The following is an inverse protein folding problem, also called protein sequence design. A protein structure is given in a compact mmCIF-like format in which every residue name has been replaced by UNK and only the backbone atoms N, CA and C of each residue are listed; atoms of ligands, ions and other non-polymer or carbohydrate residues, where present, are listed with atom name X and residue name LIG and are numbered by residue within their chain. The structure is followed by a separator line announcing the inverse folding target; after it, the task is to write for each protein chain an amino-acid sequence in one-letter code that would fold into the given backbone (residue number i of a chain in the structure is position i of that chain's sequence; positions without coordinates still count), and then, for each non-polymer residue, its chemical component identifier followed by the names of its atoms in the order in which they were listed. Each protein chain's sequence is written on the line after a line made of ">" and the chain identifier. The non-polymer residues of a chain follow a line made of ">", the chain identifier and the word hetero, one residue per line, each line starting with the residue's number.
data_IF_733043977395
#
_entry.id   IF_733043977395
#
_cell.length_a   1.000
_cell.length_b   1.000
_cell.length_c   1.000
_cell.angle_alpha   90.00
_cell.angle_beta   90.00
_cell.angle_gamma   90.00
#
_symmetry.space_group_name_H-M   'P 1'
#
loop_
_entity.id
_entity.type
_entity.pdbx_description
1 polymer ?
#
# COMPACT_ATOMS: atom_id res chain seq x y z
N UNK A 1 78.27 22.55 7.12
CA UNK A 1 76.83 23.08 6.62
C UNK A 1 75.74 22.42 7.58
N UNK A 2 75.12 22.81 9.06
CA UNK A 2 74.26 22.34 9.81
C UNK A 2 72.55 23.07 9.58
N UNK A 3 71.75 21.63 9.40
CA UNK A 3 70.51 22.23 9.27
C UNK A 3 69.85 22.48 10.66
N UNK A 4 69.15 23.41 11.13
CA UNK A 4 68.30 23.23 12.34
C UNK A 4 66.69 22.45 12.78
N UNK A 5 66.64 21.26 12.36
CA UNK A 5 65.81 20.69 12.85
C UNK A 5 65.64 18.97 13.38
N UNK A 6 67.02 18.91 14.19
CA UNK A 6 67.35 17.55 14.64
C UNK A 6 67.17 18.00 16.14
N UNK A 7 65.68 18.56 17.15
CA UNK A 7 65.53 18.50 18.07
C UNK A 7 64.35 17.52 18.14
N UNK A 8 65.02 16.61 19.75
CA UNK A 8 63.85 15.21 20.17
C UNK A 8 63.18 16.05 20.87
N UNK A 9 61.45 15.94 20.10
CA UNK A 9 60.47 16.23 21.05
C UNK A 9 59.64 15.02 21.61
N UNK A 10 59.70 14.72 22.81
CA UNK A 10 59.12 13.31 22.94
C UNK A 10 57.51 14.02 23.30
N UNK A 11 56.87 13.56 22.31
CA UNK A 11 54.86 13.82 22.08
C UNK A 11 54.60 12.68 24.01
N UNK A 12 54.72 13.22 24.65
CA UNK A 12 54.19 12.80 25.74
C UNK A 12 52.48 12.32 24.79
N UNK A 13 52.02 11.40 25.09
CA UNK A 13 51.11 10.19 25.19
C UNK A 13 49.84 11.27 26.02
N UNK A 14 49.30 11.70 25.62
CA UNK A 14 48.21 12.28 26.68
C UNK A 14 47.26 12.09 27.21
N UNK A 15 47.60 11.17 28.13
CA UNK A 15 46.87 10.00 28.92
C UNK A 15 45.30 10.67 29.20
N UNK A 16 44.32 10.78 28.58
CA UNK A 16 42.80 10.87 28.68
C UNK A 16 42.79 10.04 29.40
N UNK A 17 42.48 10.31 31.12
CA UNK A 17 41.63 9.26 31.87
C UNK A 17 40.31 9.88 31.43
N UNK A 18 39.38 8.27 31.37
CA UNK A 18 38.22 8.63 31.29
C UNK A 18 37.65 8.59 32.82
N UNK A 19 36.91 10.29 33.15
CA UNK A 19 36.19 10.60 34.43
C UNK A 19 35.18 9.98 34.53
N UNK A 20 34.69 8.50 35.12
CA UNK A 20 33.49 8.08 35.24
C UNK A 20 33.08 9.18 36.81
N UNK A 21 32.14 9.77 36.01
CA UNK A 21 30.62 10.25 37.40
C UNK A 21 29.92 9.35 37.27
N UNK A 22 29.80 8.47 38.14
CA UNK A 22 28.98 7.75 38.91
C UNK A 22 28.26 9.03 39.88
N UNK A 23 27.14 9.48 39.22
CA UNK A 23 26.01 9.64 40.33
C UNK A 23 24.84 8.85 40.72
N UNK A 24 24.76 8.80 41.81
CA UNK A 24 23.82 7.67 42.67
C UNK A 24 22.62 8.13 42.25
N UNK A 25 21.85 8.13 40.97
CA UNK A 25 20.17 8.42 41.18
C UNK A 25 19.45 7.16 41.78
N UNK A 26 18.66 7.35 42.64
CA UNK A 26 17.34 6.66 43.41
C UNK A 26 16.88 5.75 42.67
N UNK A 27 16.98 4.58 42.78
CA UNK A 27 15.81 3.96 41.52
C UNK A 27 14.05 3.69 42.17
N UNK A 28 13.26 4.24 41.40
CA UNK A 28 12.23 4.32 41.48
C UNK A 28 11.75 3.19 40.29
N UNK A 29 11.59 1.90 40.66
CA UNK A 29 10.95 0.75 40.71
C UNK A 29 9.71 1.43 39.01
N UNK A 30 10.28 0.92 38.04
CA UNK A 30 9.89 0.78 36.84
C UNK A 30 9.94 -0.26 35.56
N UNK A 31 9.39 -1.26 36.05
CA UNK A 31 8.87 -2.11 34.76
C UNK A 31 9.81 -2.65 33.75
N UNK A 32 10.25 -3.40 33.90
CA UNK A 32 10.47 -4.49 32.42
C UNK A 32 10.71 -3.95 31.17
N UNK A 33 11.55 -3.30 30.75
CA UNK A 33 11.52 -3.35 29.31
C UNK A 33 11.37 -4.93 27.60
N UNK A 34 10.36 -4.68 27.22
CA UNK A 34 10.13 -5.71 26.23
C UNK A 34 11.35 -5.85 25.93
N UNK A 35 12.26 -6.90 25.59
CA UNK A 35 13.46 -6.91 24.80
C UNK A 35 13.15 -6.35 23.49
N UNK A 36 14.23 -5.88 23.35
CA UNK A 36 14.51 -5.48 21.64
C UNK A 36 14.58 -6.22 20.59
N UNK A 37 13.75 -6.62 20.12
CA UNK A 37 13.46 -7.38 18.78
C UNK A 37 14.42 -6.32 18.06
N UNK A 38 15.58 -7.66 17.42
CA UNK A 38 16.88 -7.26 16.70
C UNK A 38 16.06 -6.48 15.59
N UNK A 39 17.16 -5.33 15.39
CA UNK A 39 16.29 -4.30 14.24
C UNK A 39 16.05 -5.03 13.21
N UNK A 40 15.04 -5.63 12.35
CA UNK A 40 14.78 -5.86 11.35
C UNK A 40 14.09 -4.56 10.64
N UNK A 41 14.62 -4.11 9.86
CA UNK A 41 14.39 -2.76 9.27
C UNK A 41 12.83 -2.98 8.91
N UNK A 42 11.89 -1.51 8.61
CA UNK A 42 10.46 -1.50 8.33
C UNK A 42 10.12 -2.48 7.37
N UNK A 43 9.69 -3.59 7.16
CA UNK A 43 8.95 -4.68 6.64
C UNK A 43 8.11 -4.17 5.08
N UNK A 44 8.17 -4.19 3.99
CA UNK A 44 7.82 -3.69 3.22
C UNK A 44 6.15 -3.92 2.95
N UNK A 45 4.91 -3.09 2.78
CA UNK A 45 4.07 -2.75 3.03
C UNK A 45 3.01 -4.06 2.52
N UNK A 46 4.05 -4.81 1.50
CA UNK A 46 3.64 -6.06 0.57
C UNK A 46 3.51 -7.22 1.54
N UNK A 47 4.56 -7.39 2.75
CA UNK A 47 4.71 -8.53 3.37
C UNK A 47 3.53 -8.26 4.44
N UNK A 48 3.84 -6.86 5.04
CA UNK A 48 2.48 -7.07 5.93
C UNK A 48 1.46 -7.42 5.61
N UNK A 49 0.91 -6.93 4.29
CA UNK A 49 -0.47 -7.35 3.64
C UNK A 49 -0.66 -9.01 3.53
N UNK A 50 0.49 -9.42 3.18
CA UNK A 50 0.32 -11.22 2.96
C UNK A 50 0.63 -11.44 4.46
N UNK A 51 0.89 -11.14 5.66
CA UNK A 51 1.34 -11.71 7.11
C UNK A 51 -0.26 -11.18 7.18
N UNK A 52 -0.92 -9.85 7.42
CA UNK A 52 -2.66 -10.02 7.37
C UNK A 52 -3.01 -10.87 7.04
N UNK A 53 -3.63 -11.66 5.72
CA UNK A 53 -3.94 -12.72 5.19
C UNK A 53 -3.84 -13.95 5.67
N UNK A 54 -2.80 -14.28 6.51
CA UNK A 54 -2.47 -15.68 7.15
C UNK A 54 -3.16 -15.77 8.62
N UNK A 55 -3.37 -14.16 9.11
CA UNK A 55 -3.64 -14.49 10.52
C UNK A 55 -4.98 -14.88 11.43
N UNK A 56 -6.10 -15.29 10.63
CA UNK A 56 -7.07 -15.58 10.79
C UNK A 56 -6.89 -17.57 11.16
N UNK A 57 -7.39 -17.95 12.33
CA UNK A 57 -7.27 -19.62 12.23
C UNK A 57 -8.96 -19.76 12.33
N UNK A 58 -10.07 -19.13 12.57
CA UNK A 58 -11.64 -19.39 12.37
C UNK A 58 -12.18 -18.45 11.36
N UNK A 59 -12.66 -19.17 10.71
CA UNK A 59 -13.36 -18.17 9.34
C UNK A 59 -14.58 -17.29 9.88
N UNK A 60 -14.13 -16.34 10.30
CA UNK A 60 -15.22 -15.01 10.70
C UNK A 60 -15.88 -14.76 9.41
N UNK A 61 -16.84 -13.88 9.79
CA UNK A 61 -17.60 -13.05 8.51
C UNK A 61 -16.88 -12.00 8.47
N UNK A 62 -16.66 -11.32 7.77
CA UNK A 62 -16.61 -9.95 7.13
C UNK A 62 -17.15 -9.03 8.13
N UNK A 63 -15.97 -7.97 9.22
CA UNK A 63 -16.94 -7.09 9.42
C UNK A 63 -17.74 -6.10 9.16
N UNK A 64 -17.16 -5.99 7.78
CA UNK A 64 -17.77 -4.79 7.23
C UNK A 64 -18.92 -5.59 5.75
N UNK A 65 -19.29 -6.30 6.21
CA UNK A 65 -20.53 -7.13 4.97
C UNK A 65 -20.07 -7.61 4.10
N UNK A 66 -19.05 -8.01 3.45
CA UNK A 66 -18.39 -8.66 2.19
C UNK A 66 -18.74 -7.39 0.90
N UNK A 67 -18.66 -7.82 -0.13
CA UNK A 67 -19.01 -7.16 -1.22
C UNK A 67 -19.51 -8.26 -2.25
N UNK A 68 -20.85 -7.83 -3.09
CA UNK A 68 -21.43 -8.18 -3.86
C UNK A 68 -21.25 -8.25 -5.13
N UNK A 69 -20.29 -7.61 -5.63
CA UNK A 69 -20.01 -6.64 -7.05
C UNK A 69 -19.62 -7.77 -8.10
N UNK A 70 -19.12 -9.10 -7.96
CA UNK A 70 -18.95 -9.95 -8.23
C UNK A 70 -17.59 -9.58 -9.58
N UNK A 71 -16.94 -9.37 -9.21
CA UNK A 71 -15.60 -8.72 -9.91
C UNK A 71 -15.94 -7.94 -10.57
N UNK A 72 -17.27 -6.79 -10.75
CA UNK A 72 -17.61 -5.76 -12.17
C UNK A 72 -17.05 -4.47 -11.77
N UNK A 73 -16.83 -4.58 -10.73
CA UNK A 73 -16.77 -2.84 -10.00
C UNK A 73 -15.19 -2.83 -9.49
N UNK A 74 -14.51 -3.98 -8.44
CA UNK A 74 -13.41 -4.37 -8.34
C UNK A 74 -12.43 -5.63 -8.76
N UNK A 75 -11.24 -5.36 -8.75
CA UNK A 75 -10.16 -6.38 -9.06
C UNK A 75 -10.70 -7.67 -8.45
N UNK A 76 -11.04 -9.37 -9.26
CA UNK A 76 -10.76 -10.62 -9.42
C UNK A 76 -9.70 -11.01 -7.93
N UNK A 77 -10.26 -11.44 -6.69
CA UNK A 77 -9.91 -11.95 -5.88
C UNK A 77 -8.12 -12.53 -6.55
N UNK A 78 -6.90 -12.52 -6.10
CA UNK A 78 -5.89 -13.04 -6.43
C UNK A 78 -5.77 -14.45 -5.65
N UNK A 79 -6.47 -14.88 -4.80
CA UNK A 79 -6.37 -16.13 -3.95
C UNK A 79 -7.08 -17.14 -3.88
N UNK A 80 -8.46 -15.82 -4.44
CA UNK A 80 -9.74 -16.63 -3.83
C UNK A 80 -11.13 -16.50 -5.00
N UNK A 81 -10.84 -16.79 -6.31
CA UNK A 81 -11.42 -16.37 -7.46
C UNK A 81 -12.87 -16.50 -7.63
N UNK A 82 -13.77 -17.34 -6.60
CA UNK A 82 -14.92 -18.21 -6.43
C UNK A 82 -14.94 -18.59 -5.32
N UNK A 83 -15.95 -19.05 -4.27
CA UNK A 83 -16.54 -19.47 -3.50
C UNK A 83 -16.85 -21.12 -4.31
N UNK A 84 -16.71 -22.50 -4.02
CA UNK A 84 -16.83 -23.15 -4.61
C UNK A 84 -18.01 -24.08 -4.04
N UNK A 85 -18.54 -23.43 -2.57
CA UNK A 85 -20.00 -24.00 -2.24
C UNK A 85 -21.00 -23.34 -3.19
N UNK A 86 -20.96 -21.58 -3.26
CA UNK A 86 -22.51 -21.60 -3.54
C UNK A 86 -22.21 -20.78 -5.58
N UNK A 87 -20.79 -20.42 -5.87
CA UNK A 87 -20.19 -20.19 -7.23
C UNK A 87 -20.25 -18.93 -6.92
N UNK A 88 -19.86 -17.89 -5.58
CA UNK A 88 -20.30 -16.70 -5.74
C UNK A 88 -18.76 -16.24 -5.85
N UNK A 89 -18.74 -15.07 -7.37
CA UNK A 89 -17.36 -14.99 -7.92
C UNK A 89 -16.79 -13.57 -6.63
N UNK A 90 -15.60 -13.50 -6.28
CA UNK A 90 -15.30 -12.97 -4.76
C UNK A 90 -14.14 -12.15 -5.79
N UNK A 91 -14.23 -10.60 -5.29
CA UNK A 91 -13.38 -9.68 -5.42
C UNK A 91 -12.38 -9.38 -4.28
N UNK A 92 -11.00 -8.51 -4.44
CA UNK A 92 -10.13 -8.18 -4.08
C UNK A 92 -10.60 -7.65 -2.71
N UNK A 93 -11.83 -7.22 -2.26
CA UNK A 93 -12.40 -6.72 -1.24
C UNK A 93 -12.90 -7.94 0.01
N UNK A 94 -13.22 -8.69 -0.78
CA UNK A 94 -13.61 -10.41 -0.02
C UNK A 94 -12.08 -11.15 0.33
N UNK A 95 -12.00 -10.82 0.80
CA UNK A 95 -10.80 -11.49 1.53
C UNK A 95 -10.66 -12.69 1.77
N UNK A 96 -9.86 -13.71 1.68
CA UNK A 96 -9.21 -15.06 2.39
C UNK A 96 -10.08 -15.68 3.23
N UNK A 97 -9.53 -14.74 4.18
CA UNK A 97 -9.59 -14.45 5.72
C UNK A 97 -10.89 -15.12 6.25
N UNK A 98 -11.73 -14.69 5.83
CA UNK A 98 -13.10 -14.11 5.88
C UNK A 98 -13.98 -15.43 5.22
N UNK A 99 -15.27 -15.59 5.71
CA UNK A 99 -16.19 -16.59 5.65
C UNK A 99 -17.21 -16.02 4.27
N UNK A 100 -17.53 -16.99 2.91
CA UNK A 100 -18.22 -16.07 2.08
C UNK A 100 -19.32 -15.06 2.36
N UNK A 101 -19.43 -14.26 1.89
CA UNK A 101 -20.76 -13.40 2.23
C UNK A 101 -22.17 -13.75 1.97
N UNK A 102 -22.30 -14.86 1.39
CA UNK A 102 -23.51 -15.47 0.97
C UNK A 102 -23.57 -16.59 1.92
N UNK A 103 -22.81 -17.61 1.59
CA UNK A 103 -23.30 -18.75 2.47
C UNK A 103 -22.33 -19.04 3.87
N UNK A 104 -21.77 -18.38 3.95
CA UNK A 104 -20.49 -18.28 5.51
C UNK A 104 -20.07 -19.48 5.52
N UNK A 105 -19.79 -19.86 4.22
CA UNK A 105 -18.72 -21.30 4.73
C UNK A 105 -17.52 -20.39 4.31
N UNK A 106 -16.39 -21.04 4.58
CA UNK A 106 -15.02 -20.93 4.70
C UNK A 106 -14.34 -20.91 3.43
N UNK A 107 -13.24 -20.59 2.84
CA UNK A 107 -12.83 -21.08 1.44
C UNK A 107 -12.23 -22.53 1.42
N UNK A 108 -12.76 -23.29 0.06
CA UNK A 108 -11.83 -24.69 0.06
C UNK A 108 -10.26 -24.46 0.48
N UNK A 109 -10.31 -25.52 0.63
CA UNK A 109 -8.39 -26.01 0.24
C UNK A 109 -7.52 -24.67 1.23
N UNK A 110 -8.19 -24.20 2.23
CA UNK A 110 -7.76 -23.22 3.15
C UNK A 110 -6.41 -23.54 3.47
N UNK A 111 -6.07 -24.84 4.40
CA UNK A 111 -4.49 -25.27 4.08
C UNK A 111 -3.46 -25.11 3.00
N UNK A 112 -3.85 -25.14 1.49
CA UNK A 112 -3.13 -25.16 0.19
C UNK A 112 -3.42 -23.99 0.19
N UNK A 113 -3.81 -22.79 0.76
CA UNK A 113 -3.84 -21.71 0.54
C UNK A 113 -2.62 -20.59 1.14
N UNK A 114 -2.79 -21.35 2.52
CA UNK A 114 -2.12 -20.96 4.02
C UNK A 114 -0.55 -21.21 2.95
N UNK A 115 -0.23 -22.57 2.76
CA UNK A 115 0.74 -23.06 2.39
C UNK A 115 1.56 -21.83 1.15
N UNK A 116 0.93 -21.80 0.06
CA UNK A 116 1.09 -20.38 -1.02
C UNK A 116 1.29 -19.61 -0.31
N UNK A 117 0.74 -18.89 0.27
CA UNK A 117 0.77 -17.34 1.58
C UNK A 117 2.20 -17.23 1.65
N UNK A 118 2.40 -18.19 2.71
CA UNK A 118 3.50 -18.59 3.13
C UNK A 118 4.71 -18.73 2.24
N UNK A 119 4.80 -19.47 0.83
CA UNK A 119 5.67 -19.17 0.17
C UNK A 119 6.00 -18.40 -0.32
N UNK A 120 4.92 -17.27 -0.78
CA UNK A 120 5.24 -15.53 -1.16
C UNK A 120 5.73 -15.14 -0.25
N UNK A 121 5.32 -15.05 1.23
CA UNK A 121 5.74 -14.63 2.68
C UNK A 121 7.76 -14.89 2.16
N UNK A 122 7.59 -15.98 2.26
CA UNK A 122 9.53 -16.55 2.68
C UNK A 122 10.10 -15.91 1.13
N UNK A 123 9.17 -16.12 0.11
CA UNK A 123 10.48 -15.83 -0.95
C UNK A 123 10.56 -14.20 -1.03
N UNK A 124 9.37 -13.49 -0.94
CA UNK A 124 9.58 -12.04 -0.68
C UNK A 124 10.45 -11.22 0.36
N UNK A 125 10.24 -12.33 1.61
CA UNK A 125 11.35 -11.96 2.98
C UNK A 125 13.00 -12.07 2.21
N UNK A 126 12.89 -13.03 1.40
CA UNK A 126 14.04 -13.70 1.02
C UNK A 126 14.89 -12.07 -0.04
N UNK A 127 13.70 -11.75 -0.57
CA UNK A 127 14.50 -10.68 -1.63
C UNK A 127 14.81 -9.51 -0.80
N UNK A 128 14.19 -9.40 -0.31
CA UNK A 128 14.15 -8.16 0.89
C UNK A 128 15.68 -8.00 1.47
N UNK A 129 15.78 -9.21 1.78
CA UNK A 129 17.12 -9.44 2.66
C UNK A 129 17.99 -9.44 1.52
N UNK A 130 18.33 -9.95 0.48
CA UNK A 130 19.13 -10.03 -0.78
C UNK A 130 19.38 -8.13 -0.98
N UNK A 131 18.82 -7.70 -1.33
CA UNK A 131 18.60 -6.18 -1.24
C UNK A 131 19.34 -5.58 -0.82
N UNK A 132 18.48 -5.70 0.66
CA UNK A 132 19.24 -4.37 1.95
C UNK A 132 20.45 -5.06 2.13
N UNK A 133 21.07 -6.17 1.68
CA UNK A 133 22.49 -7.11 1.61
C UNK A 133 23.01 -6.34 0.64
N UNK A 134 22.50 -6.12 -0.61
CA UNK A 134 23.44 -5.42 -1.90
C UNK A 134 23.55 -3.82 -1.36
N UNK A 135 22.52 -3.16 -1.12
CA UNK A 135 22.07 -1.43 -0.56
C UNK A 135 23.61 -1.78 0.81
N UNK A 136 23.94 -2.76 2.07
CA UNK A 136 24.86 -2.30 2.74
C UNK A 136 26.26 -2.36 1.77
N UNK A 137 26.51 -3.53 1.03
CA UNK A 137 27.70 -3.88 0.51
C UNK A 137 27.54 -2.50 -0.68
N UNK A 138 27.03 -1.70 -1.14
CA UNK A 138 27.31 -0.64 -2.09
C UNK A 138 27.56 0.65 -0.89
N UNK A 139 26.71 0.70 0.36
CA UNK A 139 27.18 1.85 1.12
C UNK A 139 28.62 1.90 1.55
N UNK A 140 29.03 0.46 2.00
CA UNK A 140 30.55 -0.20 2.65
C UNK A 140 31.15 -0.01 1.74
N UNK A 141 30.72 0.00 0.62
CA UNK A 141 32.07 0.36 -0.64
C UNK A 141 32.41 1.55 -0.52
N UNK A 142 33.62 1.60 0.19
CA UNK A 142 34.73 3.01 -0.31
C UNK A 142 34.43 3.33 -1.72
N UNK A 143 33.72 5.12 -2.05
CA UNK A 143 33.63 5.64 -2.80
C UNK A 143 34.69 5.19 -3.73
N UNK A 144 34.81 4.22 -4.88
CA UNK A 144 36.00 3.79 -5.75
C UNK A 144 36.85 5.10 -5.95
N UNK A 145 37.80 5.23 -5.93
CA UNK A 145 38.89 5.98 -6.27
C UNK A 145 38.99 5.71 -7.33
N UNK A 146 38.14 5.41 -8.39
CA UNK A 146 38.59 4.99 -9.74
C UNK A 146 38.92 6.55 -10.83
N UNK A 147 40.22 6.09 -11.01
CA UNK A 147 40.98 7.45 -11.87
C UNK A 147 40.00 7.81 -13.11
N UNK A 148 39.62 9.49 -13.62
CA UNK A 148 39.67 9.74 -14.24
C UNK A 148 38.74 9.11 -15.50
N UNK A 149 37.45 9.65 -15.80
CA UNK A 149 37.08 9.29 -16.89
C UNK A 149 34.99 9.52 -16.42
N UNK A 150 34.43 10.27 -16.97
CA UNK A 150 33.48 10.62 -17.62
C UNK A 150 32.30 10.47 -16.70
N UNK A 151 31.63 11.34 -16.05
CA UNK A 151 30.30 12.37 -16.79
C UNK A 151 28.99 11.06 -16.21
N UNK A 152 28.12 11.52 -15.17
CA UNK A 152 26.74 11.43 -15.61
C UNK A 152 26.11 10.79 -14.05
N UNK A 153 26.72 11.25 -12.73
CA UNK A 153 25.95 10.79 -11.59
C UNK A 153 24.67 12.25 -11.19
N UNK A 154 23.94 12.21 -11.58
CA UNK A 154 22.89 13.39 -10.87
C UNK A 154 23.30 13.97 -9.53
N UNK A 155 23.28 14.69 -8.54
CA UNK A 155 23.57 15.46 -7.59
C UNK A 155 22.78 15.03 -6.65
N UNK A 156 23.10 13.77 -5.78
CA UNK A 156 22.18 13.88 -4.21
C UNK A 156 21.48 15.46 -3.61
N UNK A 157 20.68 15.94 -3.02
CA UNK A 157 20.76 16.98 -1.91
C UNK A 157 21.44 16.96 -1.27
N UNK A 158 22.20 17.95 -0.48
CA UNK A 158 23.02 17.44 0.88
C UNK A 158 22.19 17.68 1.91
N UNK A 159 22.92 17.05 2.97
CA UNK A 159 21.68 16.71 3.80
C UNK A 159 21.51 18.00 4.99
N UNK A 160 20.91 18.55 5.88
CA UNK A 160 20.34 19.33 6.38
C UNK A 160 21.71 20.10 7.24
N UNK A 161 22.26 21.62 6.82
CA UNK A 161 23.03 21.33 7.84
C UNK A 161 23.01 22.11 9.01
N UNK A 162 23.38 21.69 10.14
CA UNK A 162 23.28 22.07 11.45
C UNK A 162 23.92 22.70 11.97
N UNK A 163 24.01 24.13 12.17
CA UNK A 163 24.80 24.84 12.08
C UNK A 163 25.14 24.57 14.02
N UNK A 164 26.08 24.79 14.18
CA UNK A 164 26.76 24.14 15.90
C UNK A 164 27.29 25.65 15.70
N UNK A 165 27.05 25.99 16.67
CA UNK A 165 27.39 27.27 17.42
C UNK A 165 28.54 26.97 18.74
N UNK A 166 29.48 27.30 18.60
CA UNK A 166 30.27 27.47 19.83
C UNK A 166 30.37 29.29 20.40
N UNK A 167 29.63 28.92 21.54
CA UNK A 167 29.75 30.11 22.31
C UNK A 167 30.80 30.20 23.13
N UNK A 168 31.55 31.38 23.03
CA UNK A 168 32.36 31.09 24.64
C UNK A 168 32.20 32.51 25.66
N UNK A 169 31.69 32.46 26.65
CA UNK A 169 31.73 33.13 27.73
C UNK A 169 32.88 33.65 28.11
N UNK A 170 33.24 35.08 28.22
CA UNK A 170 34.03 35.44 28.30
C UNK A 170 34.17 36.06 29.96
N UNK A 171 33.35 35.58 30.86
CA UNK A 171 33.05 35.89 32.48
C UNK A 171 33.44 34.78 33.10
N UNK A 172 33.27 33.19 32.18
CA UNK A 172 33.84 31.97 32.97
C UNK A 172 34.47 31.14 32.03
N UNK A 173 35.03 31.22 31.32
CA UNK A 173 35.94 30.98 29.97
C UNK A 173 35.06 29.15 29.17
N UNK A 174 34.22 29.59 29.81
CA UNK A 174 33.11 28.13 29.43
C UNK A 174 32.70 27.96 27.87
N UNK A 175 33.05 27.17 27.44
CA UNK A 175 32.41 26.81 26.42
C UNK A 175 31.35 26.26 26.21
N UNK A 176 30.12 27.01 25.34
CA UNK A 176 28.90 26.16 25.23
C UNK A 176 28.43 25.68 24.18
N UNK A 177 28.03 25.04 23.77
CA UNK A 177 27.64 24.02 22.56
C UNK A 177 26.60 24.46 22.15
N UNK A 178 25.63 25.27 21.60
CA UNK A 178 24.70 25.19 21.59
C UNK A 178 23.59 24.82 19.70
N UNK A 179 23.52 23.51 19.65
CA UNK A 179 23.44 23.11 18.30
C UNK A 179 21.89 23.79 18.08
N UNK A 180 21.81 24.23 17.20
CA UNK A 180 20.06 24.99 16.99
C UNK A 180 20.06 24.23 15.45
N UNK A 181 18.98 23.27 15.39
CA UNK A 181 18.66 22.40 14.71
C UNK A 181 17.30 23.47 14.42
N UNK A 182 17.53 23.88 13.22
CA UNK A 182 16.04 24.75 12.01
C UNK A 182 15.43 23.40 11.68
N UNK A 183 14.70 22.52 12.69
CA UNK A 183 14.27 21.96 11.78
C UNK A 183 12.48 22.88 11.64
N UNK A 184 12.28 23.74 10.04
CA UNK A 184 11.00 24.03 10.20
C UNK A 184 9.82 23.03 10.04
N UNK A 185 9.13 23.40 11.13
CA UNK A 185 7.91 22.67 11.54
C UNK A 185 7.07 22.65 10.36
N UNK A 186 7.17 21.54 9.30
CA UNK A 186 6.28 21.11 8.60
C UNK A 186 5.32 20.58 9.11
N UNK A 187 3.88 21.48 9.54
CA UNK A 187 2.45 21.46 9.42
C UNK A 187 2.61 19.61 8.81
N UNK A 188 2.40 18.42 9.27
CA UNK A 188 2.42 17.86 9.00
C UNK A 188 0.92 18.19 7.85
N UNK A 189 0.92 17.61 6.82
CA UNK A 189 -0.78 17.66 5.87
C UNK A 189 -1.53 16.26 6.51
N UNK A 190 -2.58 16.65 7.13
CA UNK A 190 -2.93 15.59 7.40
C UNK A 190 -3.31 14.73 5.67
N UNK A 191 -2.35 13.31 5.82
CA UNK A 191 -2.47 12.17 5.09
C UNK A 191 -4.13 12.29 4.38
N UNK A 192 -4.26 12.47 3.13
CA UNK A 192 -5.45 12.28 2.51
C UNK A 192 -5.70 10.62 3.47
N UNK A 193 -7.10 10.53 3.89
CA UNK A 193 -7.41 9.21 4.44
C UNK A 193 -7.43 8.24 3.24
N UNK A 194 -7.34 7.10 2.89
CA UNK A 194 -7.27 6.76 1.87
C UNK A 194 -8.36 6.43 1.66
N UNK A 195 -9.61 6.77 0.54
CA UNK A 195 -10.95 6.28 0.56
C UNK A 195 -11.41 4.69 0.27
N UNK A 196 -11.78 4.37 1.23
CA UNK A 196 -11.91 3.43 1.49
C UNK A 196 -12.97 2.69 0.41
N UNK A 197 -12.07 1.89 -0.67
CA UNK A 197 -13.27 1.14 -1.40
C UNK A 197 -14.75 1.48 -1.62
N UNK A 198 -15.48 1.51 -1.80
CA UNK A 198 -16.98 1.67 -1.79
C UNK A 198 -17.66 0.06 -2.36
N UNK A 199 -18.16 -0.72 -0.76
CA UNK A 199 -18.81 -2.02 -1.22
C UNK A 199 -19.89 -1.61 -1.90
N UNK A 200 -20.26 -2.63 -2.79
CA UNK A 200 -21.51 -3.29 -3.49
C UNK A 200 -22.43 -4.12 -2.22
N UNK A 201 -23.41 -3.73 -2.00
CA UNK A 201 -24.74 -4.47 -0.78
C UNK A 201 -25.34 -5.73 -1.80
N UNK A 202 -25.27 -6.57 -0.80
CA UNK A 202 -25.84 -7.75 -0.86
C UNK A 202 -27.11 -7.20 -2.29
N UNK A 203 -27.57 -8.21 -3.04
CA UNK A 203 -28.82 -8.47 -3.44
C UNK A 203 -29.94 -8.23 -3.32
N UNK A 204 -31.21 -7.76 -3.41
CA UNK A 204 -32.16 -7.94 -2.59
C UNK A 204 -32.65 -9.70 -2.75
N UNK A 205 -33.59 -9.71 -1.34
CA UNK A 205 -33.96 -11.11 -1.39
C UNK A 205 -35.13 -11.48 -1.97
N UNK A 206 -35.62 -10.19 -2.23
CA UNK A 206 -36.83 -10.86 -3.76
C UNK A 206 -36.59 -10.13 -4.73
N UNK A 207 -36.73 -11.16 -5.59
CA UNK A 207 -36.72 -11.12 -6.88
C UNK A 207 -38.00 -10.96 -7.51
N UNK A 208 -38.01 -9.36 -8.19
CA UNK A 208 -39.30 -9.09 -8.59
C UNK A 208 -39.64 -9.63 -9.59
N UNK A 209 -40.53 -10.82 -9.48
CA UNK A 209 -41.03 -11.09 -10.40
C UNK A 209 -42.34 -11.41 -11.26
N UNK A 210 -43.27 -11.48 -12.33
CA UNK A 210 -44.44 -10.94 -12.44
C UNK A 210 -45.74 -11.75 -11.69
N UNK A 211 -46.70 -11.25 -11.23
CA UNK A 211 -47.35 -12.14 -10.48
C UNK A 211 -48.46 -12.49 -11.33
N UNK A 212 -48.38 -12.01 -12.54
CA UNK A 212 -49.17 -12.31 -13.76
C UNK A 212 -49.25 -13.66 -14.39
N UNK A 213 -50.37 -14.38 -15.02
CA UNK A 213 -49.84 -15.41 -15.43
C UNK A 213 -49.24 -15.12 -16.86
N UNK A 214 -48.23 -16.36 -17.50
CA UNK A 214 -48.29 -16.12 -18.82
C UNK A 214 -49.03 -16.08 -20.16
N UNK A 215 -49.08 -15.47 -21.30
CA UNK A 215 -50.63 -15.42 -22.17
C UNK A 215 -49.42 -16.69 -22.62
N UNK A 216 -50.23 -17.69 -23.33
CA UNK A 216 -49.40 -18.45 -24.43
C UNK A 216 -49.71 -17.91 -26.06
N UNK A 217 -50.38 -16.81 -26.34
CA UNK A 217 -50.32 -15.88 -27.49
C UNK A 217 -49.27 -14.85 -27.61
N UNK A 218 -48.51 -14.40 -26.50
CA UNK A 218 -47.28 -13.72 -25.98
C UNK A 218 -46.34 -14.03 -25.31
N UNK A 219 -45.49 -15.84 -25.18
CA UNK A 219 -44.57 -16.17 -24.39
C UNK A 219 -43.14 -15.20 -24.11
N UNK A 220 -43.43 -14.84 -25.04
CA UNK A 220 -41.58 -13.69 -24.60
C UNK A 220 -42.23 -11.96 -24.35
N UNK A 221 -43.67 -12.03 -23.80
CA UNK A 221 -43.80 -10.43 -23.25
C UNK A 221 -43.32 -10.29 -21.88
N UNK A 222 -42.47 -9.34 -22.19
CA UNK A 222 -42.19 -8.46 -20.55
C UNK A 222 -43.65 -8.26 -19.40
N UNK A 223 -43.72 -9.51 -18.07
CA UNK A 223 -44.71 -9.01 -17.34
C UNK A 223 -44.48 -8.17 -16.14
N UNK A 224 -43.01 -7.61 -16.03
CA UNK A 224 -42.05 -7.21 -15.25
C UNK A 224 -42.40 -5.73 -15.55
N UNK A 225 -43.27 -4.77 -14.32
CA UNK A 225 -43.19 -3.42 -15.18
C UNK A 225 -44.62 -3.56 -15.75
N UNK A 226 -44.65 -2.14 -16.55
CA UNK A 226 -46.08 -1.63 -17.22
C UNK A 226 -45.34 -1.88 -18.31
N UNK A 227 -45.97 -2.31 -19.81
CA UNK A 227 -45.93 -2.61 -20.41
C UNK A 227 -44.61 -1.86 -21.47
N UNK A 228 -43.43 -2.46 -21.67
CA UNK A 228 -42.51 -1.85 -22.37
C UNK A 228 -43.28 -1.62 -23.87
N UNK A 229 -43.41 0.23 -23.82
CA UNK A 229 -43.81 1.19 -24.74
C UNK A 229 -42.58 1.44 -25.89
N UNK A 230 -42.81 1.00 -27.11
CA UNK A 230 -42.05 1.33 -28.16
C UNK A 230 -41.92 2.29 -28.14
N UNK A 231 -40.92 3.25 -28.01
CA UNK A 231 -40.55 4.70 -29.04
C UNK A 231 -39.86 4.41 -29.73
N UNK A 232 -40.46 5.08 -30.94
CA UNK A 232 -40.03 4.82 -31.94
C UNK A 232 -38.76 6.05 -32.28
N UNK A 233 -37.96 5.84 -32.92
CA UNK A 233 -37.04 6.58 -33.07
C UNK A 233 -36.98 7.87 -33.96
N UNK A 234 -37.25 9.03 -33.54
CA UNK A 234 -37.93 10.19 -34.39
C UNK A 234 -36.91 11.02 -35.27
N UNK A 235 -35.73 9.95 -35.95
CA UNK A 235 -34.59 10.77 -36.50
C UNK A 235 -34.81 9.89 -38.02
N UNK A 236 -35.82 10.26 -38.29
CA UNK A 236 -36.01 9.14 -40.34
C UNK A 236 -37.13 9.79 -40.97
N UNK A 237 -37.57 10.87 -40.59
CA UNK A 237 -39.02 11.07 -41.83
C UNK A 237 -38.85 13.06 -42.34
N UNK A 238 -37.69 12.71 -42.91
CA UNK A 238 -37.32 14.38 -43.73
C UNK A 238 -36.85 13.32 -45.11
N UNK A 239 -37.64 12.82 -46.35
CA UNK A 239 -36.78 13.02 -47.91
C UNK A 239 -37.68 11.56 -48.87
N UNK A 240 -38.22 11.56 -49.41
CA UNK A 240 -39.17 10.85 -50.03
C UNK A 240 -40.32 11.40 -50.06
N UNK A 241 -40.80 12.06 -51.38
CA UNK A 241 -40.57 11.89 -52.61
C UNK A 241 -41.57 12.59 -53.42
N UNK A 242 -41.61 13.56 -54.17
CA UNK A 242 -42.59 14.08 -55.32
C UNK A 242 -42.78 13.13 -56.46
N UNK A 243 -43.21 12.35 -56.45
CA UNK A 243 -43.30 11.84 -58.03
C UNK A 243 -44.67 12.50 -58.48
N UNK A 244 -44.19 13.32 -59.78
CA UNK A 244 -45.32 13.40 -60.43
C UNK A 244 -45.98 11.97 -61.11
N UNK A 245 -47.49 12.15 -60.84
CA UNK A 245 -48.12 11.44 -62.14
C UNK A 245 -48.28 12.15 -63.05
N UNK A 246 -48.02 12.15 -64.24
CA UNK A 246 -48.21 12.50 -65.63
C UNK A 246 -49.31 11.81 -65.77
N UNK A 247 -50.26 12.39 -66.42
CA UNK A 247 -51.76 12.48 -67.63
C UNK A 247 -50.95 11.95 -68.60
N UNK A 248 -51.44 10.77 -69.50
CA UNK A 248 -51.65 10.55 -71.25
C UNK A 248 -52.90 9.32 -71.32
N UNK A 249 -53.60 9.72 -71.24
CA UNK A 249 -54.44 8.85 -72.19
C UNK A 249 -53.67 8.94 -73.67
N UNK A 250 -54.41 8.71 -74.67
CA UNK A 250 -55.57 8.12 -75.36
C UNK A 250 -55.32 6.58 -76.05
N UNK A 251 -55.74 6.01 -76.91
CA UNK A 251 -57.61 5.13 -77.34
C UNK A 251 -57.91 4.06 -77.61
#
# INVERSE_FOLDING_TARGET
>A
MSTPWSSSGSLSSDRIKPRHTTQPQKQKQKQKPPQPQAQRGPKSKQLISLESLQTSATPVPDPKGGCFCQAKEHSLSPYTSACLTCGLVLCSLNLPQHACPHCHQPPPNREALIVRLQGEIDELARKEEEERERARKALGAFPALGGGGARGGRATPPPPSQHKVLSVNSKTKKVTVSSYTSTPVHSRPETPAEEEPVRVPPPPSEVVHAKRKVDPSRPFANYVGESARYVPDKTKTKGKGKGKENEAGPS
#
